data_IF_710485693849
#
_entry.id   IF_710485693849
#
_cell.length_a   1.000
_cell.length_b   1.000
_cell.length_c   1.000
_cell.angle_alpha   90.00
_cell.angle_beta   90.00
_cell.angle_gamma   90.00
#
_symmetry.space_group_name_H-M   'P 1'
#
loop_
_entity.id
_entity.type
_entity.pdbx_description
1 polymer ?
#
# COMPACT_ATOMS: atom_id res chain seq x y z
N UNK A 1 3.50 -11.34 6.47
CA UNK A 1 3.02 -10.15 7.31
C UNK A 1 2.27 -10.87 8.33
N UNK A 2 2.44 -11.06 9.35
CA UNK A 2 1.88 -11.38 10.61
C UNK A 2 1.14 -9.98 11.37
N UNK A 3 -0.02 -9.10 11.68
CA UNK A 3 -0.81 -8.17 12.29
C UNK A 3 -1.55 -8.31 13.36
N UNK A 4 -1.69 -7.97 14.57
CA UNK A 4 -2.46 -7.51 15.63
C UNK A 4 -3.07 -6.07 15.40
N UNK A 5 -4.22 -5.61 14.98
CA UNK A 5 -4.67 -4.27 15.01
C UNK A 5 -5.59 -3.77 16.71
N UNK A 6 -4.85 -3.25 17.57
CA UNK A 6 -5.51 -2.60 18.53
C UNK A 6 -5.54 -1.12 18.38
N UNK A 7 -6.68 -0.82 17.29
CA UNK A 7 -7.00 0.85 17.83
C UNK A 7 -7.14 1.61 19.44
N UNK A 8 -6.26 2.58 18.95
CA UNK A 8 -6.49 3.52 20.59
C UNK A 8 -8.26 4.23 20.29
N UNK A 9 -8.56 4.94 21.28
CA UNK A 9 -9.29 5.58 21.29
C UNK A 9 -10.12 6.35 19.62
N UNK A 10 -9.29 6.92 19.76
CA UNK A 10 -8.98 7.98 18.53
C UNK A 10 -8.77 6.86 16.83
N UNK A 11 -9.45 5.89 17.37
CA UNK A 11 -9.44 4.54 15.63
C UNK A 11 -7.89 4.43 15.65
N UNK A 12 -7.00 5.02 15.45
CA UNK A 12 -5.94 4.53 14.78
C UNK A 12 -4.96 2.95 15.22
N UNK A 13 -4.66 2.56 14.42
CA UNK A 13 -4.06 1.54 13.62
C UNK A 13 -3.66 1.58 12.79
N UNK A 14 -2.22 1.00 12.60
CA UNK A 14 -1.68 0.38 11.15
C UNK A 14 -0.66 -0.60 11.40
N UNK A 15 -0.65 -1.61 10.72
CA UNK A 15 0.34 -2.32 10.07
C UNK A 15 0.53 -2.32 9.21
N UNK A 16 2.18 -2.13 8.32
CA UNK A 16 2.38 -2.30 6.83
C UNK A 16 4.20 -2.67 6.62
N UNK A 17 4.23 -3.28 5.42
CA UNK A 17 5.78 -3.85 5.66
C UNK A 17 5.82 -2.52 4.24
N UNK A 18 7.50 -2.24 4.08
CA UNK A 18 7.97 -1.64 2.77
C UNK A 18 9.38 -2.50 2.51
N UNK A 19 9.32 -2.42 1.05
CA UNK A 19 10.88 -2.88 0.65
C UNK A 19 11.77 -1.44 -0.02
N UNK A 20 12.65 -1.14 0.59
CA UNK A 20 13.50 -0.12 -0.37
C UNK A 20 14.04 -0.81 -1.57
N UNK A 21 14.40 -0.34 -2.66
CA UNK A 21 14.38 -0.74 -3.88
C UNK A 21 16.13 0.12 -4.22
N UNK A 22 16.46 -0.57 -5.35
CA UNK A 22 17.70 0.50 -6.14
C UNK A 22 17.12 1.47 -6.90
N UNK A 23 16.30 2.18 -6.81
CA UNK A 23 15.82 3.22 -7.46
C UNK A 23 15.30 3.12 -8.94
N UNK A 24 14.47 1.86 -9.36
CA UNK A 24 13.96 1.55 -10.69
C UNK A 24 13.17 2.62 -11.12
N UNK A 25 13.26 3.04 -12.16
CA UNK A 25 12.44 2.96 -13.71
C UNK A 25 11.20 2.18 -13.84
N UNK A 26 10.24 2.61 -13.24
CA UNK A 26 8.98 1.77 -13.63
C UNK A 26 8.27 2.59 -14.55
N UNK A 27 8.28 3.73 -14.81
CA UNK A 27 7.44 4.84 -15.79
C UNK A 27 6.54 3.58 -16.98
N UNK A 28 7.62 2.21 -17.31
CA UNK A 28 7.30 1.75 -18.92
C UNK A 28 6.15 0.50 -18.49
N UNK A 29 5.99 0.22 -16.97
CA UNK A 29 4.70 -0.41 -16.80
C UNK A 29 3.59 -0.07 -16.16
N UNK A 30 2.66 -0.11 -16.35
CA UNK A 30 0.81 -0.09 -16.49
C UNK A 30 0.75 0.14 -14.68
N UNK A 31 1.18 -1.11 -13.92
CA UNK A 31 0.75 -1.43 -12.26
C UNK A 31 1.43 -2.56 -12.06
N UNK A 32 0.72 -3.38 -11.07
CA UNK A 32 1.60 -4.31 -10.60
C UNK A 32 0.69 -5.28 -10.31
N UNK A 33 0.80 -6.86 -10.27
CA UNK A 33 0.40 -8.27 -10.07
C UNK A 33 1.17 -8.40 -8.80
N UNK A 34 0.32 -8.91 -7.49
CA UNK A 34 0.79 -9.24 -6.43
C UNK A 34 0.05 -10.61 -6.68
N UNK A 35 0.89 -11.84 -6.27
CA UNK A 35 0.48 -13.32 -5.88
C UNK A 35 0.06 -13.43 -4.99
N UNK A 36 -0.82 -12.96 -3.86
CA UNK A 36 -0.99 -13.87 -2.22
C UNK A 36 -2.37 -14.44 -1.93
N UNK A 37 -2.41 -14.24 -0.52
CA UNK A 37 -3.33 -14.35 0.11
C UNK A 37 -3.68 -13.85 1.51
N UNK A 38 -4.46 -13.77 2.13
CA UNK A 38 -5.16 -13.46 3.53
C UNK A 38 -5.24 -14.37 4.39
N UNK A 39 -5.14 -14.40 5.96
CA UNK A 39 -6.30 -14.96 6.99
C UNK A 39 -6.53 -13.50 8.10
N UNK A 40 -7.69 -13.88 8.39
CA UNK A 40 -8.64 -12.98 9.34
C UNK A 40 -8.93 -12.35 8.80
N UNK A 41 -9.70 -11.13 9.37
CA UNK A 41 -11.15 -10.45 8.89
C UNK A 41 -10.61 -9.40 8.32
N UNK A 42 -9.74 -8.71 7.99
CA UNK A 42 -9.46 -7.49 7.24
C UNK A 42 -9.16 -7.53 6.04
N UNK A 43 -9.95 -7.58 5.01
CA UNK A 43 -9.85 -8.02 3.44
C UNK A 43 -9.14 -6.64 2.61
N UNK A 44 -9.07 -5.48 2.95
CA UNK A 44 -8.48 -4.32 2.38
C UNK A 44 -7.20 -3.92 3.11
N UNK A 45 -6.68 -3.40 1.58
CA UNK A 45 -5.00 -3.04 2.10
C UNK A 45 -4.94 -2.27 1.18
N UNK A 46 -3.83 -2.07 1.11
CA UNK A 46 -3.33 -0.33 0.30
C UNK A 46 -1.60 -1.13 -0.26
N UNK A 47 -1.58 -0.82 -1.45
CA UNK A 47 0.06 -1.07 -2.19
C UNK A 47 0.36 0.47 -2.20
N UNK A 48 1.42 0.65 -1.93
CA UNK A 48 2.18 2.17 -1.67
C UNK A 48 3.33 2.16 -2.63
N UNK A 49 3.48 3.19 -2.83
CA UNK A 49 4.57 3.77 -4.00
C UNK A 49 5.25 4.87 -3.15
N UNK A 50 6.60 5.20 -3.23
CA UNK A 50 7.12 6.55 -2.71
C UNK A 50 8.16 7.00 -3.82
N UNK A 51 8.40 7.79 -4.16
CA UNK A 51 9.39 8.36 -4.94
C UNK A 51 11.16 8.61 -4.25
N UNK A 52 11.49 9.38 -4.84
CA UNK A 52 13.40 9.35 -3.89
C UNK A 52 12.90 10.88 -2.66
N UNK A 53 13.14 10.40 -1.25
CA UNK A 53 12.70 11.00 -0.33
C UNK A 53 14.17 10.93 0.66
N UNK A 54 14.58 11.83 1.46
CA UNK A 54 15.49 11.68 2.54
C UNK A 54 14.79 10.47 3.63
N UNK A 55 13.51 11.09 4.36
CA UNK A 55 12.93 10.81 5.16
C UNK A 55 11.39 10.09 4.58
N UNK A 56 11.19 8.89 5.45
CA UNK A 56 9.97 8.29 5.01
C UNK A 56 8.61 9.47 5.95
N UNK A 57 8.91 10.12 6.84
CA UNK A 57 8.04 10.82 7.75
C UNK A 57 7.74 12.05 6.34
N UNK A 58 8.65 12.81 5.73
CA UNK A 58 8.40 13.75 4.79
C UNK A 58 8.13 13.29 3.05
N UNK A 59 8.16 11.98 3.12
CA UNK A 59 7.30 11.55 1.75
C UNK A 59 5.94 11.23 1.52
N UNK A 60 5.68 12.27 0.41
CA UNK A 60 4.50 11.78 -0.25
C UNK A 60 4.20 10.60 -0.49
N UNK A 61 3.19 10.00 0.11
CA UNK A 61 2.80 8.35 -0.44
C UNK A 61 2.05 7.83 -1.55
N UNK A 62 2.23 7.45 -2.72
CA UNK A 62 0.61 7.15 -3.56
C UNK A 62 0.47 6.04 -3.15
N UNK A 63 -0.85 5.63 -3.25
CA UNK A 63 -1.30 4.49 -2.93
C UNK A 63 -2.59 4.13 -2.58
N UNK A 64 -2.74 3.15 -3.66
CA UNK A 64 -3.91 2.31 -4.38
C UNK A 64 -4.68 1.13 -3.58
N UNK A 65 -5.50 1.26 -3.15
CA UNK A 65 -6.42 0.30 -2.60
C UNK A 65 -7.05 -0.90 -3.21
N UNK A 66 -6.83 -2.22 -2.69
CA UNK A 66 -7.05 -3.30 -3.61
C UNK A 66 -7.63 -4.57 -1.92
N UNK A 67 -8.59 -5.11 -2.44
CA UNK A 67 -8.89 -6.46 -1.84
C UNK A 67 -8.28 -7.77 -1.94
N UNK A 68 -7.52 -8.33 -0.71
CA UNK A 68 -6.91 -9.56 -0.49
C UNK A 68 -7.83 -10.74 -0.09
N UNK A 69 -7.75 -11.47 -1.13
CA UNK A 69 -8.15 -12.43 -1.47
C UNK A 69 -8.05 -13.75 -0.31
N UNK A 70 -8.89 -14.53 0.31
CA UNK A 70 -8.49 -15.43 1.13
C UNK A 70 -8.23 -17.00 1.02
N UNK A 71 -8.38 -17.23 -0.34
CA UNK A 71 -7.51 -18.38 -1.18
C UNK A 71 -6.17 -17.76 -2.07
N UNK A 72 -5.00 -17.69 -2.32
CA UNK A 72 -4.16 -17.36 -3.04
C UNK A 72 -4.72 -16.87 -4.42
N UNK A 73 -4.46 -16.15 -4.58
CA UNK A 73 -5.13 -15.15 -5.94
C UNK A 73 -4.09 -14.30 -6.32
N UNK A 74 -4.54 -13.88 -7.55
CA UNK A 74 -3.65 -13.13 -8.41
C UNK A 74 -4.52 -11.54 -8.61
N UNK A 75 -4.30 -10.48 -7.97
CA UNK A 75 -4.79 -8.96 -7.45
C UNK A 75 -3.90 -7.87 -8.73
N UNK A 76 -4.58 -7.35 -9.12
CA UNK A 76 -3.99 -6.39 -10.19
C UNK A 76 -4.57 -4.78 -10.10
N UNK A 77 -3.19 -4.39 -9.98
CA UNK A 77 -3.24 -3.06 -9.67
C UNK A 77 -3.00 -1.47 -10.04
N UNK A 78 -3.51 -1.42 -11.12
CA UNK A 78 -3.19 -0.23 -11.99
C UNK A 78 -2.38 0.72 -11.23
N UNK A 79 -1.39 1.47 -11.97
CA UNK A 79 -1.37 3.03 -11.65
C UNK A 79 -1.81 4.18 -11.39
N UNK A 80 -2.78 3.77 -12.61
CA UNK A 80 -3.82 4.72 -12.89
C UNK A 80 -4.47 4.96 -12.01
N UNK A 81 -4.93 4.04 -11.06
CA UNK A 81 -5.65 4.10 -9.58
C UNK A 81 -5.17 4.69 -8.22
N UNK A 82 -3.76 5.33 -8.49
CA UNK A 82 -3.10 5.87 -7.30
C UNK A 82 -3.41 7.13 -7.01
N UNK A 83 -3.33 6.84 -6.07
CA UNK A 83 -3.68 9.21 -5.54
C UNK A 83 -2.29 9.23 -4.53
N UNK A 84 -2.38 10.80 -4.39
CA UNK A 84 -1.50 11.30 -3.50
C UNK A 84 -1.58 11.02 -2.16
N UNK A 85 -1.24 10.61 -1.57
CA UNK A 85 -1.76 11.12 0.32
C UNK A 85 -0.28 11.92 0.93
N UNK A 86 -0.34 12.81 2.15
CA UNK A 86 0.73 12.87 2.95
C UNK A 86 -0.12 12.84 4.24
N UNK A 87 0.44 11.90 5.27
CA UNK A 87 0.02 11.51 6.47
C UNK A 87 -1.33 11.23 6.48
N UNK A 88 -1.48 10.45 5.45
CA UNK A 88 -3.34 9.61 5.24
C UNK A 88 -4.40 10.70 4.82
N UNK A 89 -3.54 12.13 4.64
CA UNK A 89 -4.32 13.13 4.11
C UNK A 89 -4.39 13.07 2.39
N UNK A 90 -5.39 12.97 1.59
CA UNK A 90 -5.61 13.40 0.08
C UNK A 90 -4.70 14.72 -0.39
N UNK A 91 -3.96 14.58 -0.96
CA UNK A 91 -2.85 16.13 -1.46
C UNK A 91 -4.00 16.04 -2.83
N UNK A 92 -4.27 17.27 -2.56
CA UNK A 92 -5.18 17.66 -4.25
C UNK A 92 -3.70 18.24 -5.08
N UNK A 93 -3.93 17.97 -6.74
CA UNK A 93 -2.83 18.35 -7.33
C UNK A 93 -1.70 17.79 -7.49
N UNK A 94 -1.11 16.88 -7.00
CA UNK A 94 -0.05 15.79 -6.94
C UNK A 94 -0.51 15.10 -7.77
N UNK A 95 -1.32 14.74 -9.17
CA UNK A 95 -1.71 13.44 -9.58
C UNK A 95 -0.85 12.74 -10.53
N UNK A 96 0.41 13.31 -10.56
CA UNK A 96 1.56 12.84 -11.33
C UNK A 96 2.51 12.21 -10.50
N UNK A 97 2.04 10.59 -10.18
CA UNK A 97 3.08 9.52 -9.58
C UNK A 97 4.42 9.64 -10.39
N UNK A 98 5.98 10.30 -10.05
CA UNK A 98 7.01 9.74 -10.79
C UNK A 98 7.57 8.71 -10.75
N UNK A 99 7.15 7.76 -11.90
CA UNK A 99 7.34 6.40 -11.79
C UNK A 99 8.86 6.09 -12.26
N UNK A 100 9.65 7.32 -12.38
CA UNK A 100 11.06 7.12 -13.03
C UNK A 100 12.17 7.12 -11.53
N UNK A 101 11.45 7.06 -10.53
CA UNK A 101 12.15 7.51 -9.44
C UNK A 101 11.21 6.76 -8.16
N UNK A 102 11.33 5.23 -8.21
CA UNK A 102 10.47 4.62 -6.99
C UNK A 102 11.41 4.51 -6.04
N UNK A 103 11.49 4.40 -5.04
CA UNK A 103 12.29 4.24 -4.16
C UNK A 103 12.14 2.94 -3.23
N UNK A 104 10.78 3.12 -3.15
CA UNK A 104 9.96 1.83 -2.10
C UNK A 104 8.71 1.66 -2.75
N UNK A 105 8.24 0.61 -2.01
CA UNK A 105 7.14 -0.16 -2.36
C UNK A 105 6.54 -0.58 -0.95
N UNK A 106 5.36 -0.62 -0.65
CA UNK A 106 4.78 -0.97 0.61
C UNK A 106 3.65 -2.05 0.25
N UNK A 107 3.25 -2.70 1.26
CA UNK A 107 1.76 -3.12 1.58
C UNK A 107 1.65 -2.26 3.05
N UNK A 108 0.52 -2.12 3.27
CA UNK A 108 -0.13 -1.93 4.74
C UNK A 108 -1.36 -2.03 4.62
N UNK A 109 -2.10 -2.44 5.90
CA UNK A 109 -3.57 -2.96 6.44
C UNK A 109 -4.35 -1.43 5.38
N UNK A 110 -5.47 -1.50 5.05
CA UNK A 110 -6.23 -0.44 5.40
C UNK A 110 -6.83 -0.14 6.43
N UNK A 111 -6.66 1.68 6.92
CA UNK A 111 -6.70 2.06 8.34
C UNK A 111 -6.59 3.18 7.97
N UNK A 112 -6.35 3.78 9.71
CA UNK A 112 -5.97 4.86 10.39
C UNK A 112 -6.90 6.18 10.51
N UNK A 113 -6.32 6.93 11.16
CA UNK A 113 -7.45 7.81 11.82
C UNK A 113 -8.23 8.75 10.77
N UNK A 114 -7.98 8.92 9.89
CA UNK A 114 -8.60 9.51 8.13
C UNK A 114 -9.20 8.12 7.39
N UNK A 115 -9.19 7.17 7.99
CA UNK A 115 -10.05 6.05 7.62
C UNK A 115 -11.51 5.90 7.56
N UNK A 116 -12.70 5.89 7.29
CA UNK A 116 -14.00 5.85 7.47
C UNK A 116 -14.47 4.91 8.37
N UNK A 117 -13.98 3.61 8.41
CA UNK A 117 -13.75 2.20 9.13
C UNK A 117 -12.11 1.78 9.80
N UNK A 118 -12.32 2.09 11.46
CA UNK A 118 -11.23 1.75 11.80
C UNK A 118 -11.27 -0.30 11.93
N UNK A 119 -10.05 -0.62 11.50
CA UNK A 119 -9.64 -1.94 11.51
C UNK A 119 -8.88 -2.35 12.84
N UNK A 120 -9.84 -3.81 13.15
CA UNK A 120 -9.18 -4.10 14.45
C UNK A 120 -9.24 -5.80 14.60
N UNK A 121 -8.31 -6.35 15.49
CA UNK A 121 -7.37 -7.58 15.64
C UNK A 121 -6.72 -8.26 14.67
N UNK A 122 -6.76 -9.59 14.28
CA UNK A 122 -5.09 -10.43 14.08
C UNK A 122 -5.36 -10.45 13.16
N UNK A 123 -4.80 -10.80 11.87
CA UNK A 123 -4.50 -11.24 10.37
C UNK A 123 -3.31 -11.18 10.06
N UNK A 124 -3.17 -12.31 8.73
CA UNK A 124 -2.37 -12.12 7.88
C UNK A 124 -2.14 -11.46 6.45
N UNK A 125 -1.21 -11.36 5.96
CA UNK A 125 -1.14 -11.85 4.19
C UNK A 125 0.09 -12.44 4.09
N UNK A 126 0.02 -13.13 3.07
CA UNK A 126 1.03 -14.05 2.76
C UNK A 126 0.94 -13.82 1.22
N UNK A 127 2.60 -13.18 0.68
CA UNK A 127 2.77 -12.29 -0.65
C UNK A 127 3.61 -13.59 -1.50
N UNK A 128 3.77 -14.40 -2.24
CA UNK A 128 3.92 -14.92 -2.96
C UNK A 128 5.37 -14.72 -3.96
N UNK A 129 4.52 -13.16 -4.38
CA UNK A 129 5.20 -12.48 -5.64
C UNK A 129 4.46 -11.00 -5.75
N UNK A 130 5.46 -9.98 -6.25
CA UNK A 130 4.98 -8.54 -6.73
C UNK A 130 5.73 -8.80 -8.06
N UNK A 131 5.11 -8.47 -8.72
CA UNK A 131 5.67 -8.43 -10.50
C UNK A 131 4.99 -7.54 -11.28
N UNK A 132 5.19 -6.39 -11.98
CA UNK A 132 5.14 -4.78 -12.89
C UNK A 132 4.37 -5.48 -14.03
N UNK A 133 3.39 -5.18 -14.49
CA UNK A 133 3.31 -5.45 -15.68
C UNK A 133 3.64 -4.70 -16.89
N UNK A 134 2.60 -4.69 -18.08
CA UNK A 134 3.03 -3.91 -19.22
C UNK A 134 1.45 -3.17 -20.10
#
# INVERSE_FOLDING_TARGET
MFYLLNPRENGSSFAGVYRQLDTPDISKYKGVVIDLHRQGVNSKFQFILYGECSELRECVSHESQFEAPEIREKVKIPFKNFSAYFHGTPKSGSNHLNLSHTSRIGIKVYGGSNAPENRFGPGSIEIFTISAYK
#
